data_IF_105095122209
#
_entry.id   IF_105095122209
#
_cell.length_a   1.000
_cell.length_b   1.000
_cell.length_c   1.000
_cell.angle_alpha   90.00
_cell.angle_beta   90.00
_cell.angle_gamma   90.00
#
_symmetry.space_group_name_H-M   'P 1'
#
loop_
_entity.id
_entity.type
_entity.pdbx_description
1 polymer ?
#
# COMPACT_ATOMS: atom_id res chain seq x y z
N UNK A 1 3.67 27.91 -15.69
CA UNK A 1 2.48 27.32 -14.92
C UNK A 1 2.71 27.20 -13.49
N UNK A 2 1.54 28.01 -13.01
CA UNK A 2 1.39 28.62 -11.47
C UNK A 2 1.16 27.40 -10.44
N UNK A 3 1.62 27.61 -9.35
CA UNK A 3 0.68 26.52 -8.18
C UNK A 3 -0.92 26.56 -8.05
N UNK A 4 -0.97 25.42 -8.52
CA UNK A 4 -2.85 25.34 -7.64
C UNK A 4 -2.97 25.42 -6.19
N UNK A 5 -3.56 26.38 -5.62
CA UNK A 5 -4.13 26.67 -4.57
C UNK A 5 -5.30 25.84 -4.04
N UNK A 6 -5.19 25.36 -2.92
CA UNK A 6 -6.42 24.67 -2.38
C UNK A 6 -7.67 25.61 -1.97
N UNK A 7 -8.55 26.18 -2.06
CA UNK A 7 -9.72 26.87 -1.71
C UNK A 7 -9.02 28.31 -0.94
N UNK A 8 -9.40 29.60 -1.48
CA UNK A 8 -9.77 30.49 -0.25
C UNK A 8 -11.26 30.72 0.09
N UNK A 9 -11.84 31.33 1.29
CA UNK A 9 -12.30 32.46 1.47
C UNK A 9 -12.85 32.63 2.78
N UNK A 10 -12.29 33.81 3.61
CA UNK A 10 -12.61 34.41 4.75
C UNK A 10 -11.92 33.62 6.11
N UNK A 11 -11.13 34.36 6.44
CA UNK A 11 -11.09 34.53 8.35
C UNK A 11 -10.74 33.62 9.04
N UNK A 12 -10.11 33.10 8.44
CA UNK A 12 -8.86 32.29 10.16
C UNK A 12 -7.55 31.99 9.28
N UNK A 13 -6.99 32.34 9.45
CA UNK A 13 -5.67 32.41 9.03
C UNK A 13 -5.40 30.83 8.29
N UNK A 14 -5.34 30.38 7.12
CA UNK A 14 -5.58 29.07 6.78
C UNK A 14 -3.81 28.71 6.84
N UNK A 15 -3.27 28.03 7.90
CA UNK A 15 -2.07 27.17 7.80
C UNK A 15 -2.69 26.12 7.33
N UNK A 16 -2.18 25.21 6.00
CA UNK A 16 -1.90 24.02 6.05
C UNK A 16 -1.62 22.94 6.79
N UNK A 17 -2.33 22.27 6.55
CA UNK A 17 -2.38 20.78 7.43
C UNK A 17 -1.27 20.56 7.89
N UNK A 18 -0.27 20.40 6.57
CA UNK A 18 0.74 19.32 6.04
C UNK A 18 1.33 20.69 4.73
N UNK A 19 2.67 20.81 4.86
CA UNK A 19 3.55 21.65 4.08
C UNK A 19 4.47 20.61 3.36
N UNK A 20 5.39 20.99 2.78
CA UNK A 20 6.65 20.80 2.49
C UNK A 20 7.64 21.13 3.04
N UNK A 21 8.20 19.92 4.00
CA UNK A 21 9.47 20.33 4.93
C UNK A 21 10.96 20.21 4.36
N UNK A 22 10.75 19.15 3.79
CA UNK A 22 11.85 18.10 3.35
C UNK A 22 12.41 18.14 1.84
N UNK A 23 13.36 18.08 1.50
CA UNK A 23 13.88 18.70 -0.10
C UNK A 23 13.17 16.99 -0.68
N UNK A 24 12.85 16.26 -0.43
CA UNK A 24 12.60 15.14 -1.47
C UNK A 24 11.05 15.63 -1.84
N UNK A 25 10.26 16.34 -0.74
CA UNK A 25 9.02 16.33 -1.11
C UNK A 25 8.83 17.49 -2.32
N UNK A 26 8.82 17.44 -3.44
CA UNK A 26 8.83 18.12 -4.38
C UNK A 26 7.19 18.55 -4.95
N UNK A 27 7.17 19.44 -5.69
CA UNK A 27 5.94 19.64 -6.28
C UNK A 27 4.47 19.55 -5.24
N UNK A 28 3.42 18.74 -5.58
CA UNK A 28 2.36 18.15 -5.10
C UNK A 28 1.86 18.12 -3.74
N UNK A 29 1.46 17.89 -2.69
CA UNK A 29 0.90 16.88 -1.82
C UNK A 29 0.00 16.95 -1.96
N UNK A 30 -0.36 14.74 -2.29
CA UNK A 30 -2.36 14.95 -2.21
C UNK A 30 -1.97 13.33 -1.72
N UNK A 31 -3.18 12.69 -2.02
CA UNK A 31 -3.53 11.16 -1.53
C UNK A 31 -3.27 11.13 0.12
N UNK A 32 -4.18 12.06 0.63
CA UNK A 32 -4.28 12.42 2.43
C UNK A 32 -4.41 10.95 2.92
N UNK A 33 -3.94 10.20 3.42
CA UNK A 33 -4.78 8.90 4.23
C UNK A 33 -4.31 8.50 5.91
N UNK A 34 -5.23 9.21 6.48
CA UNK A 34 -5.08 9.00 8.20
C UNK A 34 -5.45 7.38 8.78
N UNK A 35 -4.44 7.30 9.55
CA UNK A 35 -4.98 6.50 10.29
C UNK A 35 -4.27 7.12 11.80
N UNK A 36 -5.23 6.44 13.04
CA UNK A 36 -4.59 6.19 14.52
C UNK A 36 -3.55 5.16 15.09
N UNK A 37 -2.51 5.17 15.75
CA UNK A 37 -2.04 4.09 16.16
C UNK A 37 -1.91 4.17 17.69
N UNK A 38 -2.94 3.47 17.77
CA UNK A 38 -3.26 3.24 19.68
C UNK A 38 -2.20 3.28 20.60
N UNK A 39 -0.81 2.08 20.37
CA UNK A 39 0.00 2.26 21.00
C UNK A 39 0.96 3.35 21.28
N UNK A 40 0.89 4.13 20.12
CA UNK A 40 1.66 5.29 20.24
C UNK A 40 0.93 6.77 20.50
N UNK A 41 -0.55 6.46 20.64
CA UNK A 41 -1.27 7.18 20.79
C UNK A 41 -0.98 8.58 20.17
N UNK A 42 -1.03 8.70 18.67
CA UNK A 42 -0.80 9.60 17.49
C UNK A 42 -1.60 8.99 16.07
N UNK A 43 -2.20 9.87 15.35
CA UNK A 43 -2.32 9.74 13.79
C UNK A 43 -1.02 9.91 13.34
N UNK A 44 -1.22 8.80 12.37
CA UNK A 44 -0.27 9.02 11.12
C UNK A 44 -0.67 9.41 9.67
N UNK A 45 -0.72 10.08 9.29
CA UNK A 45 -0.58 10.49 7.78
C UNK A 45 0.29 10.32 6.37
N UNK A 46 -0.41 9.18 5.92
CA UNK A 46 0.24 8.52 4.46
C UNK A 46 -0.18 9.90 3.50
N UNK A 47 0.82 10.14 2.64
CA UNK A 47 0.61 11.27 1.41
C UNK A 47 1.87 10.80 0.27
N UNK A 48 1.15 10.89 -0.55
CA UNK A 48 1.95 11.19 -1.90
C UNK A 48 2.65 12.86 -1.96
N UNK A 49 4.08 12.81 -2.47
CA UNK A 49 4.53 14.20 -3.43
C UNK A 49 5.55 13.66 -4.38
N UNK A 50 5.12 14.99 -4.66
CA UNK A 50 6.21 15.12 -6.38
C UNK A 50 4.92 15.07 -7.97
N UNK A 51 5.10 14.77 -9.07
CA UNK A 51 4.48 14.64 -9.91
C UNK A 51 4.22 13.03 -10.12
N UNK A 52 2.92 12.26 -10.54
CA UNK A 52 2.38 10.97 -10.80
C UNK A 52 2.79 11.01 -12.23
N UNK A 53 3.99 11.73 -12.76
CA UNK A 53 4.35 11.67 -14.28
C UNK A 53 6.22 11.18 -13.82
N UNK A 54 6.50 11.82 -13.17
CA UNK A 54 8.18 11.89 -12.79
C UNK A 54 8.33 10.84 -11.54
N UNK A 55 9.87 10.37 -11.82
CA UNK A 55 10.37 9.71 -10.64
C UNK A 55 10.38 10.22 -9.16
N UNK A 56 10.13 11.67 -9.31
CA UNK A 56 10.11 12.28 -8.20
C UNK A 56 8.58 12.07 -7.05
N UNK A 57 7.89 11.46 -7.94
CA UNK A 57 6.58 10.75 -6.94
C UNK A 57 6.95 10.04 -6.00
N UNK A 58 6.80 10.22 -4.53
CA UNK A 58 7.24 9.29 -3.63
C UNK A 58 5.79 9.27 -2.36
N UNK A 59 6.14 8.15 -1.40
CA UNK A 59 4.94 8.24 -0.74
C UNK A 59 6.02 8.63 0.87
N UNK A 60 5.26 9.46 1.42
CA UNK A 60 5.52 9.44 2.73
C UNK A 60 4.73 9.71 4.11
N UNK A 61 4.99 9.88 5.03
CA UNK A 61 4.26 9.70 6.35
C UNK A 61 4.12 10.64 6.93
N UNK A 62 3.58 11.42 7.97
CA UNK A 62 3.38 12.60 9.13
C UNK A 62 2.82 12.31 10.19
N UNK A 63 3.08 12.63 11.34
CA UNK A 63 2.75 12.62 12.64
C UNK A 63 2.06 13.39 13.15
N UNK A 64 1.02 13.39 13.95
CA UNK A 64 0.45 14.62 14.85
C UNK A 64 -0.51 13.77 16.08
N UNK A 65 -0.39 14.35 17.30
CA UNK A 65 -1.65 13.74 18.34
C UNK A 65 -3.28 14.41 18.10
N UNK A 66 -2.58 15.99 16.97
CA UNK A 66 -4.43 16.34 16.63
C UNK A 66 -4.34 16.42 14.80
N UNK A 67 -5.80 15.61 14.65
CA UNK A 67 -5.85 15.29 13.10
C UNK A 67 -6.34 16.72 12.57
N UNK A 68 -6.05 17.93 12.88
CA UNK A 68 -6.25 18.83 12.09
C UNK A 68 -4.85 19.70 12.70
N UNK A 69 -3.79 18.88 12.61
CA UNK A 69 -2.47 19.21 12.60
C UNK A 69 -1.73 20.47 13.15
N UNK A 70 -0.77 21.37 12.91
CA UNK A 70 0.27 20.79 11.74
C UNK A 70 0.91 19.52 11.86
N UNK A 71 0.69 18.75 10.95
CA UNK A 71 1.52 17.68 10.91
C UNK A 71 2.86 17.61 11.07
N UNK A 72 3.77 16.54 11.60
CA UNK A 72 5.31 16.74 11.48
C UNK A 72 5.65 15.97 10.59
N UNK A 73 6.44 15.96 8.97
CA UNK A 73 6.37 15.12 8.09
C UNK A 73 7.73 13.90 8.90
N UNK A 74 7.62 12.97 8.36
CA UNK A 74 9.30 12.09 8.02
C UNK A 74 10.11 13.05 7.29
N UNK A 75 11.42 13.01 7.52
CA UNK A 75 12.86 13.07 6.82
C UNK A 75 12.97 12.39 5.55
N UNK A 76 12.61 11.12 5.41
CA UNK A 76 12.95 10.35 4.50
C UNK A 76 11.14 10.01 4.06
N UNK A 77 11.72 9.77 2.81
CA UNK A 77 10.28 9.09 2.01
C UNK A 77 10.18 7.78 2.35
N UNK A 78 8.80 7.26 2.50
CA UNK A 78 8.80 5.81 3.06
C UNK A 78 8.88 5.05 2.18
N UNK A 79 8.12 5.20 0.58
CA UNK A 79 8.59 4.24 -0.95
C UNK A 79 8.78 5.24 -1.80
N UNK A 80 9.87 5.09 -2.22
CA UNK A 80 10.62 6.03 -3.70
C UNK A 80 11.02 5.09 -4.80
N UNK A 81 10.50 5.44 -5.83
CA UNK A 81 11.54 4.72 -7.07
C UNK A 81 12.99 3.77 -6.89
N UNK A 82 12.40 2.38 -7.28
CA UNK A 82 13.29 1.45 -6.61
C UNK A 82 13.26 0.30 -8.08
N UNK A 83 14.17 0.88 -8.75
CA UNK A 83 14.06 0.04 -10.17
C UNK A 83 14.84 -1.32 -9.80
N UNK A 84 16.00 -1.59 -9.63
CA UNK A 84 16.53 -2.91 -8.60
C UNK A 84 15.03 -3.73 -8.17
N UNK A 85 13.93 -2.82 -6.92
CA UNK A 85 13.30 -3.57 -6.85
C UNK A 85 11.84 -3.40 -7.48
N UNK A 86 12.03 -3.22 -8.79
CA UNK A 86 11.04 -2.99 -9.80
C UNK A 86 10.04 -1.80 -9.45
N UNK A 87 10.24 -0.68 -8.47
CA UNK A 87 9.53 -0.08 -8.11
C UNK A 87 9.87 1.26 -8.81
N UNK A 88 8.76 2.03 -9.44
CA UNK A 88 8.79 2.98 -10.74
C UNK A 88 7.81 4.22 -10.68
N UNK A 89 7.97 5.59 -10.32
CA UNK A 89 7.16 6.22 -10.07
C UNK A 89 5.84 5.74 -8.82
N UNK A 90 6.50 5.67 -7.31
CA UNK A 90 5.19 5.48 -6.18
C UNK A 90 4.50 6.82 -5.76
N UNK A 91 3.16 6.18 -5.58
CA UNK A 91 2.15 7.07 -4.99
C UNK A 91 0.56 6.72 -5.18
N UNK A 92 -0.51 7.55 -4.54
CA UNK A 92 -1.41 7.49 -4.69
C UNK A 92 -1.87 6.47 -3.38
N UNK A 93 -1.19 6.21 -2.60
CA UNK A 93 -1.47 5.25 -1.72
C UNK A 93 -2.72 5.30 -0.52
N UNK A 94 -2.67 3.91 -0.12
CA UNK A 94 -3.94 3.91 1.07
C UNK A 94 -3.43 2.51 1.93
N UNK A 95 -3.50 2.94 2.90
CA UNK A 95 -2.71 1.73 4.06
C UNK A 95 -4.18 1.14 4.57
N UNK A 96 -4.01 0.12 4.45
CA UNK A 96 -5.12 -1.36 4.84
C UNK A 96 -5.00 -2.28 5.90
N UNK A 97 -6.24 -2.49 6.90
CA UNK A 97 -5.83 -3.62 7.81
C UNK A 97 -6.46 -4.72 7.19
N UNK A 98 -5.60 -6.23 7.52
CA UNK A 98 -5.99 -7.37 6.76
C UNK A 98 -7.09 -7.70 7.78
N UNK A 99 -7.49 -9.03 7.61
CA UNK A 99 -8.89 -9.44 8.28
C UNK A 99 -8.02 -10.18 9.91
N UNK A 100 -6.43 -10.71 9.37
CA UNK A 100 -5.64 -11.08 10.61
C UNK A 100 -4.87 -10.08 11.12
N UNK A 101 -5.20 -8.86 11.02
CA UNK A 101 -4.94 -8.00 11.50
C UNK A 101 -3.49 -7.48 11.06
N UNK A 102 -2.70 -7.78 10.13
CA UNK A 102 -1.76 -7.00 9.95
C UNK A 102 -1.87 -6.09 8.61
N UNK A 103 -0.69 -5.20 8.48
CA UNK A 103 -1.32 -3.88 8.20
C UNK A 103 -0.85 -4.12 6.40
N UNK A 104 -1.22 -3.08 5.54
CA UNK A 104 -0.38 -3.14 4.34
C UNK A 104 -0.98 -1.93 3.88
N UNK A 105 0.10 -1.30 2.70
CA UNK A 105 -0.16 -0.27 1.66
C UNK A 105 -0.11 -0.33 0.87
N UNK A 106 -1.72 -0.10 0.05
CA UNK A 106 -1.54 -0.35 -1.64
C UNK A 106 -1.48 0.96 -2.44
N UNK A 107 -0.66 0.76 -3.75
CA UNK A 107 -0.42 2.14 -3.94
C UNK A 107 -0.12 1.79 -5.81
N UNK A 108 0.31 2.13 -6.39
CA UNK A 108 -0.12 2.45 -7.89
C UNK A 108 2.06 2.62 -8.30
N UNK A 109 2.27 2.01 -9.06
CA UNK A 109 3.57 2.42 -10.03
C UNK A 109 3.33 2.21 -11.14
N UNK A 110 4.40 2.75 -12.23
CA UNK A 110 4.19 2.75 -13.45
C UNK A 110 4.67 1.00 -13.68
N UNK A 111 4.20 1.00 -15.09
CA UNK A 111 4.54 -0.14 -15.60
C UNK A 111 5.83 -1.01 -15.93
N UNK A 112 6.73 0.72 -16.48
CA UNK A 112 7.69 0.22 -16.66
C UNK A 112 8.19 1.59 -16.52
N UNK A 113 10.20 1.43 -16.32
CA UNK A 113 10.43 2.89 -16.57
C UNK A 113 10.97 4.07 -17.79
N UNK A 114 10.53 4.94 -17.46
CA UNK A 114 10.43 6.07 -18.49
C UNK A 114 8.85 6.28 -19.58
N UNK A 115 7.85 5.22 -18.72
CA UNK A 115 6.72 5.20 -19.37
C UNK A 115 5.47 6.48 -18.59
N UNK A 116 5.43 7.12 -19.40
CA UNK A 116 4.39 8.07 -19.52
C UNK A 116 2.73 8.02 -19.08
N UNK A 117 2.40 7.18 -18.36
CA UNK A 117 1.08 6.77 -18.54
C UNK A 117 1.25 5.04 -18.17
N UNK A 118 -0.17 4.73 -18.07
CA UNK A 118 -0.58 3.15 -17.73
C UNK A 118 0.46 2.75 -16.30
N UNK A 119 -0.73 2.93 -15.06
CA UNK A 119 -0.34 2.08 -13.79
C UNK A 119 -1.15 0.97 -13.32
N UNK A 120 -0.13 0.12 -12.54
CA UNK A 120 -0.62 -1.19 -11.95
C UNK A 120 -0.59 -0.59 -10.20
N UNK A 121 -1.35 -1.73 -10.31
CA UNK A 121 -1.32 -1.83 -8.52
C UNK A 121 -0.34 -2.38 -7.87
N UNK A 122 0.38 -2.30 -6.49
CA UNK A 122 0.66 -2.97 -5.63
C UNK A 122 0.46 -3.09 -4.44
N UNK A 123 0.89 -3.53 -3.44
CA UNK A 123 0.48 -3.92 -2.35
C UNK A 123 1.97 -4.21 -1.91
N UNK A 124 1.79 -3.47 -0.48
CA UNK A 124 3.26 -4.15 0.66
C UNK A 124 2.89 -3.94 1.48
N UNK A 125 3.75 -4.87 2.91
CA UNK A 125 3.10 -5.17 4.27
C UNK A 125 3.81 -3.99 4.42
N UNK A 126 3.79 -2.84 5.85
CA UNK A 126 3.46 -2.25 6.84
C UNK A 126 4.21 -2.53 7.91
N UNK A 127 5.11 -2.60 8.68
CA UNK A 127 5.03 -2.73 10.20
C UNK A 127 4.72 -0.98 10.83
N UNK A 128 5.06 -1.18 12.10
CA UNK A 128 5.49 -0.20 12.94
C UNK A 128 6.07 -0.53 14.15
N UNK A 129 7.31 0.53 14.32
CA UNK A 129 8.09 0.17 14.97
C UNK A 129 7.80 0.31 16.61
N UNK A 130 8.19 0.07 17.36
CA UNK A 130 7.93 -0.24 18.99
C UNK A 130 7.57 1.08 18.93
N UNK A 131 7.74 2.34 18.61
CA UNK A 131 7.42 3.60 18.99
C UNK A 131 6.29 4.13 17.43
N UNK A 132 5.64 3.32 17.20
CA UNK A 132 4.59 3.70 16.59
C UNK A 132 4.75 3.96 15.03
N UNK A 133 5.88 3.73 14.76
CA UNK A 133 6.09 4.80 13.33
C UNK A 133 6.66 3.48 12.62
N UNK A 134 6.05 4.06 11.39
CA UNK A 134 5.46 3.02 9.90
C UNK A 134 7.17 2.62 9.20
N UNK A 135 7.06 1.76 9.15
CA UNK A 135 8.52 0.86 8.32
C UNK A 135 8.21 0.02 7.08
N UNK A 136 8.14 -0.48 5.85
CA UNK A 136 8.64 -0.96 5.41
C UNK A 136 8.83 -2.55 5.34
N UNK A 137 7.86 -3.62 5.82
CA UNK A 137 8.36 -5.10 5.48
C UNK A 137 9.81 -4.81 4.47
N UNK A 138 10.67 -5.97 4.41
CA UNK A 138 11.28 -6.65 3.15
C UNK A 138 11.42 -5.75 1.92
N UNK A 139 11.54 -6.66 1.18
CA UNK A 139 11.59 -6.47 -0.57
C UNK A 139 9.71 -6.56 -0.63
N UNK A 140 9.48 -5.50 -1.66
CA UNK A 140 8.05 -5.21 -2.74
C UNK A 140 7.92 -6.31 -3.21
N UNK A 141 6.82 -6.72 -2.79
CA UNK A 141 5.83 -7.72 -3.66
C UNK A 141 5.17 -7.37 -4.96
N UNK A 142 5.89 -7.08 -5.94
CA UNK A 142 5.64 -6.60 -7.37
C UNK A 142 4.75 -7.95 -7.84
N UNK A 143 3.21 -7.42 -8.40
CA UNK A 143 2.53 -8.20 -9.36
C UNK A 143 1.85 -8.99 -8.83
N UNK A 144 1.89 -9.30 -7.37
CA UNK A 144 1.21 -10.04 -6.77
C UNK A 144 -0.34 -9.66 -6.22
N UNK A 145 -1.73 -10.47 -6.75
CA UNK A 145 -2.67 -10.06 -5.82
C UNK A 145 -2.80 -10.17 -4.82
N UNK A 146 -3.40 -9.31 -3.70
CA UNK A 146 -4.02 -9.29 -2.47
C UNK A 146 -4.42 -10.34 -1.89
N UNK A 147 -2.96 -11.29 -1.42
CA UNK A 147 -3.72 -12.57 -0.51
C UNK A 147 -3.97 -12.00 1.24
N UNK A 148 -4.20 -12.52 1.92
CA UNK A 148 -5.23 -11.85 2.98
C UNK A 148 -4.59 -12.99 3.49
N UNK A 149 -3.62 -13.08 4.91
CA UNK A 149 -3.10 -14.64 5.51
C UNK A 149 -2.36 -15.93 4.88
N UNK A 150 -1.10 -15.08 4.23
CA UNK A 150 -0.37 -16.06 3.54
C UNK A 150 0.82 -14.72 3.85
N UNK A 151 0.90 -13.96 4.36
CA UNK A 151 2.17 -12.94 4.52
C UNK A 151 3.22 -13.84 4.82
N UNK A 152 4.05 -14.78 4.94
CA UNK A 152 5.18 -15.46 5.32
C UNK A 152 5.45 -16.15 4.31
N UNK A 153 4.73 -15.61 3.05
CA UNK A 153 4.95 -16.53 1.42
C UNK A 153 5.72 -15.24 0.56
N UNK A 154 4.97 -13.79 1.06
CA UNK A 154 5.23 -12.48 0.68
C UNK A 154 6.51 -12.19 0.53
N UNK A 155 7.67 -12.66 -0.34
CA UNK A 155 8.85 -12.51 -0.19
C UNK A 155 9.55 -14.05 -1.12
N UNK A 156 9.20 -15.18 -0.98
CA UNK A 156 9.34 -16.48 -1.60
C UNK A 156 9.74 -15.87 -3.01
N UNK A 157 10.27 -16.42 -3.66
CA UNK A 157 9.96 -15.91 -5.77
C UNK A 157 9.36 -17.27 -6.20
N UNK A 158 8.85 -17.21 -7.31
CA UNK A 158 7.59 -18.41 -7.51
C UNK A 158 8.27 -19.41 -7.70
N UNK A 159 9.55 -19.19 -7.82
CA UNK A 159 10.63 -20.63 -8.03
C UNK A 159 10.93 -21.04 -6.96
N UNK A 160 10.42 -20.99 -5.66
CA UNK A 160 10.66 -21.67 -4.34
C UNK A 160 9.48 -21.82 -3.27
N UNK A 161 8.32 -21.36 -4.08
CA UNK A 161 6.92 -22.00 -3.74
C UNK A 161 6.62 -23.21 -4.09
N UNK A 162 6.62 -24.14 -2.94
CA UNK A 162 6.11 -25.79 -2.93
C UNK A 162 5.49 -25.70 -4.24
N UNK A 163 4.95 -26.84 -4.96
CA UNK A 163 4.32 -26.98 -6.15
C UNK A 163 2.87 -26.92 -5.38
N UNK A 164 2.63 -27.40 -4.70
CA UNK A 164 1.19 -27.98 -3.78
C UNK A 164 0.57 -26.45 -4.04
N UNK A 165 1.15 -25.09 -3.52
CA UNK A 165 0.90 -24.06 -2.70
C UNK A 165 0.80 -22.90 -4.32
N UNK A 166 1.61 -23.32 -5.75
CA UNK A 166 1.44 -21.97 -6.41
C UNK A 166 -0.41 -22.12 -6.80
N UNK A 167 -1.13 -21.14 -6.85
CA UNK A 167 -1.96 -20.61 -7.76
C UNK A 167 -2.01 -21.49 -9.27
N UNK A 168 -2.99 -21.80 -9.29
CA UNK A 168 -3.31 -22.37 -10.77
C UNK A 168 -3.01 -21.29 -11.72
N UNK A 169 -2.11 -21.35 -12.70
CA UNK A 169 -1.98 -20.67 -14.20
C UNK A 169 -3.00 -21.11 -14.66
N UNK A 170 -4.29 -19.90 -14.90
CA UNK A 170 -5.48 -20.64 -15.75
C UNK A 170 -5.54 -19.57 -16.59
N UNK A 171 -4.98 -18.48 -17.15
CA UNK A 171 -5.16 -17.83 -18.42
C UNK A 171 -5.68 -19.28 -20.01
N UNK A 172 -6.24 -19.15 -20.26
CA UNK A 172 -6.50 -20.19 -21.55
C UNK A 172 -7.53 -20.80 -22.02
N UNK A 173 -8.83 -20.56 -22.30
CA UNK A 173 -9.71 -21.00 -23.52
C UNK A 173 -10.12 -22.31 -23.20
N UNK A 174 -12.08 -22.03 -23.44
CA UNK A 174 -12.65 -23.15 -23.64
C UNK A 174 -12.14 -24.38 -23.82
N UNK A 175 -12.40 -25.68 -23.45
CA UNK A 175 -12.78 -27.10 -23.96
C UNK A 175 -12.93 -28.06 -23.01
N UNK A 176 -13.95 -28.54 -22.63
CA UNK A 176 -14.75 -29.97 -22.13
C UNK A 176 -14.33 -30.28 -21.58
N UNK A 177 -14.57 -30.62 -20.19
CA UNK A 177 -14.91 -31.92 -19.45
C UNK A 177 -14.12 -32.33 -18.32
N UNK A 178 -14.52 -32.88 -16.97
CA UNK A 178 -13.97 -33.34 -16.17
C UNK A 178 -14.02 -33.86 -14.54
N UNK A 179 -15.09 -34.45 -13.84
CA UNK A 179 -15.13 -34.21 -12.68
C UNK A 179 -14.43 -34.63 -11.33
N UNK A 180 -14.04 -33.33 -10.75
CA UNK A 180 -13.01 -33.10 -9.86
C UNK A 180 -13.22 -32.05 -8.71
N UNK A 181 -14.07 -31.14 -8.84
CA UNK A 181 -14.57 -30.08 -7.96
C UNK A 181 -15.41 -30.52 -6.90
N UNK A 182 -16.20 -31.38 -6.89
CA UNK A 182 -17.04 -31.45 -6.14
C UNK A 182 -16.90 -31.88 -4.43
N UNK A 183 -15.54 -32.54 -4.43
CA UNK A 183 -15.40 -33.19 -2.94
C UNK A 183 -14.33 -32.24 -1.90
N UNK A 184 -14.01 -31.56 -2.44
CA UNK A 184 -13.23 -30.52 -1.72
C UNK A 184 -14.24 -29.68 -0.86
N UNK A 185 -15.52 -29.07 -1.56
CA UNK A 185 -16.31 -28.03 -0.92
C UNK A 185 -17.21 -28.46 -0.04
N UNK A 186 -17.22 -30.22 -0.16
CA UNK A 186 -18.50 -31.01 1.07
C UNK A 186 -17.54 -30.73 2.08
N UNK A 187 -16.34 -30.67 2.29
CA UNK A 187 -15.15 -31.45 3.88
C UNK A 187 -15.76 -30.11 4.65
N UNK A 188 -15.36 -28.89 3.72
CA UNK A 188 -14.73 -27.48 4.38
C UNK A 188 -16.37 -27.20 4.90
N UNK A 189 -17.73 -27.52 4.53
CA UNK A 189 -19.05 -27.46 5.48
C UNK A 189 -19.30 -28.15 6.49
N UNK A 190 -18.76 -29.17 6.38
CA UNK A 190 -18.75 -30.55 7.19
C UNK A 190 -18.66 -29.88 8.62
N UNK A 191 -17.33 -29.29 8.80
CA UNK A 191 -16.71 -28.98 9.97
C UNK A 191 -16.67 -27.81 10.92
N UNK A 192 -17.83 -27.00 10.00
CA UNK A 192 -18.54 -25.75 10.44
C UNK A 192 -19.81 -26.09 11.45
N UNK A 193 -19.96 -27.45 11.30
CA UNK A 193 -21.34 -27.61 11.59
C UNK A 193 -21.29 -28.46 13.00
N UNK A 194 -20.03 -28.62 13.48
CA UNK A 194 -19.75 -29.26 14.63
C UNK A 194 -18.95 -28.32 15.57
N UNK A 195 -18.93 -27.09 16.08
CA UNK A 195 -18.60 -25.86 16.35
C UNK A 195 -19.71 -25.02 17.14
N UNK A 196 -20.71 -25.60 16.55
CA UNK A 196 -21.89 -24.64 17.52
C UNK A 196 -22.92 -25.45 17.84
N UNK A 197 -22.50 -26.90 18.97
CA UNK A 197 -23.18 -27.18 19.88
C UNK A 197 -22.39 -27.46 21.02
#
# INVERSE_FOLDING_TARGET
MGPFYFLSNNQIGSRPLLSSEHTWQTGQIEAPHPIYEPNARFYILFFSSGTFIEDDYKIGWAINKNIFGPWKSSRVPLIETDIPRGIVVSGGQYAVRGVDGNWFICFHIHNDPGCKGGRRMCVHHIMFNDDGLPRLAGKPVLRRRLRVGVEEEDGILNSEIPYHLKPGTGYGRHGSGGNGGKAIAQKVFHAISKLSQ
#
